data_IF_972514834255
#
_entry.id   IF_972514834255
#
_cell.length_a   1.000
_cell.length_b   1.000
_cell.length_c   1.000
_cell.angle_alpha   90.00
_cell.angle_beta   90.00
_cell.angle_gamma   90.00
#
_symmetry.space_group_name_H-M   'P 1'
#
loop_
_entity.id
_entity.type
_entity.pdbx_description
1 polymer ?
#
# COMPACT_ATOMS: atom_id res chain seq x y z
N UNK A 1 6.32 -2.58 -46.86
CA UNK A 1 6.02 -1.65 -45.81
C UNK A 1 6.47 -1.71 -44.26
N UNK A 2 7.74 -0.78 -44.14
CA UNK A 2 7.98 -0.58 -43.08
C UNK A 2 7.04 -0.43 -42.06
N UNK A 3 6.76 -1.17 -40.71
CA UNK A 3 5.88 -1.07 -40.04
C UNK A 3 6.89 0.23 -38.86
N UNK A 4 6.35 1.11 -38.91
CA UNK A 4 7.19 1.76 -37.76
C UNK A 4 6.58 1.64 -36.35
N UNK A 5 7.19 0.85 -35.99
CA UNK A 5 7.19 1.04 -34.28
C UNK A 5 7.34 2.24 -34.03
N UNK A 6 5.91 2.90 -33.51
CA UNK A 6 5.89 3.74 -32.61
C UNK A 6 5.96 3.45 -31.49
N UNK A 7 7.56 3.50 -30.87
CA UNK A 7 7.48 3.39 -29.59
C UNK A 7 6.40 4.56 -28.72
N UNK A 8 5.86 3.89 -28.62
CA UNK A 8 4.47 5.02 -27.34
C UNK A 8 5.27 4.82 -25.78
N UNK A 9 6.12 5.79 -25.32
CA UNK A 9 6.80 6.48 -24.57
C UNK A 9 5.31 6.58 -23.20
N UNK A 10 5.27 5.60 -21.99
CA UNK A 10 3.81 6.06 -21.01
C UNK A 10 4.47 7.56 -20.82
N UNK A 11 3.62 8.35 -20.25
CA UNK A 11 3.80 9.90 -20.05
C UNK A 11 3.47 9.63 -18.25
N UNK A 12 3.96 10.14 -17.67
CA UNK A 12 3.37 10.13 -15.99
C UNK A 12 3.63 11.69 -15.86
N UNK A 13 2.65 11.86 -14.72
CA UNK A 13 2.38 13.05 -14.18
C UNK A 13 2.59 12.75 -12.48
N UNK A 14 3.21 14.07 -11.62
CA UNK A 14 3.12 14.26 -10.46
C UNK A 14 2.04 14.73 -9.78
N UNK A 15 1.32 13.61 -8.81
CA UNK A 15 0.18 14.54 -8.25
C UNK A 15 0.83 15.35 -7.36
N UNK A 16 0.07 16.60 -7.07
CA UNK A 16 1.10 17.28 -5.97
C UNK A 16 -0.45 18.03 -5.81
N UNK A 17 -0.51 19.13 -4.19
CA UNK A 17 -1.59 19.54 -4.17
C UNK A 17 -1.83 20.99 -5.25
N UNK A 18 -1.37 20.92 -5.97
CA UNK A 18 -2.07 22.07 -6.96
C UNK A 18 -2.37 21.77 -8.21
N UNK A 19 -2.34 20.25 -7.97
CA UNK A 19 -3.11 19.32 -9.50
C UNK A 19 -3.96 18.03 -9.09
N UNK A 20 -4.16 17.81 -7.19
CA UNK A 20 -4.58 17.31 -7.18
C UNK A 20 -6.52 17.25 -7.60
N UNK A 21 -6.86 18.22 -7.15
CA UNK A 21 -7.78 18.47 -7.47
C UNK A 21 -8.89 18.17 -9.24
N UNK A 22 -7.84 18.24 -9.68
CA UNK A 22 -8.08 18.29 -11.10
C UNK A 22 -7.64 16.88 -11.86
N UNK A 23 -6.83 16.18 -11.38
CA UNK A 23 -6.12 14.66 -11.15
C UNK A 23 -7.27 13.69 -10.92
N UNK A 24 -7.17 12.65 -11.63
CA UNK A 24 -7.87 11.04 -10.90
C UNK A 24 -6.90 10.26 -10.15
N UNK A 25 -7.71 9.86 -9.04
CA UNK A 25 -6.70 8.59 -8.11
C UNK A 25 -6.66 7.64 -9.33
N UNK A 26 -5.80 7.03 -9.44
CA UNK A 26 -5.73 5.60 -9.88
C UNK A 26 -6.10 4.44 -9.46
N UNK A 27 -6.11 4.43 -8.15
CA UNK A 27 -6.39 3.58 -7.59
C UNK A 27 -7.91 3.16 -7.30
N UNK A 28 -8.57 4.18 -7.11
CA UNK A 28 -10.33 4.24 -7.04
C UNK A 28 -11.06 4.89 -8.65
N UNK A 29 -11.12 4.39 -9.77
CA UNK A 29 -11.70 4.88 -11.25
C UNK A 29 -12.89 5.73 -10.94
N UNK A 30 -13.60 5.93 -10.15
CA UNK A 30 -14.78 6.75 -9.91
C UNK A 30 -14.78 8.21 -10.26
N UNK A 31 -15.73 9.08 -10.07
CA UNK A 31 -16.11 10.26 -10.03
C UNK A 31 -15.53 10.92 -8.63
N UNK A 32 -14.87 12.48 -8.72
CA UNK A 32 -14.73 13.01 -7.60
C UNK A 32 -15.08 13.38 -6.14
N UNK A 33 -16.47 13.07 -6.38
CA UNK A 33 -17.40 12.89 -5.56
C UNK A 33 -17.61 11.56 -4.74
N UNK A 34 -17.08 10.52 -5.49
CA UNK A 34 -16.89 9.09 -4.96
C UNK A 34 -16.29 9.43 -3.41
N UNK A 35 -16.71 8.45 -2.02
CA UNK A 35 -16.08 8.76 -0.93
C UNK A 35 -14.96 8.27 -1.16
N UNK A 36 -14.17 7.18 -1.49
CA UNK A 36 -13.36 6.51 -2.03
C UNK A 36 -11.92 7.67 -2.57
N UNK A 37 -12.73 8.12 -3.53
CA UNK A 37 -11.83 9.60 -4.25
C UNK A 37 -11.28 10.56 -3.04
N UNK A 38 -12.33 11.23 -2.53
CA UNK A 38 -12.28 11.96 -1.81
C UNK A 38 -11.24 11.95 -0.28
N UNK A 39 -11.63 10.86 0.49
CA UNK A 39 -10.79 10.20 1.43
C UNK A 39 -9.37 10.00 0.72
N UNK A 40 -9.26 9.55 -0.22
CA UNK A 40 -8.02 9.75 -0.78
C UNK A 40 -6.99 10.60 -0.95
N UNK A 41 -8.42 11.41 -1.48
CA UNK A 41 -7.77 12.98 -2.09
C UNK A 41 -7.07 13.96 -1.00
N UNK A 42 -7.78 13.88 0.04
CA UNK A 42 -7.56 13.96 1.44
C UNK A 42 -6.52 13.81 2.21
N UNK A 43 -5.82 12.28 1.86
CA UNK A 43 -4.96 11.51 2.81
C UNK A 43 -3.64 12.20 1.83
N UNK A 44 -4.02 11.93 0.49
CA UNK A 44 -2.11 12.66 0.18
C UNK A 44 -2.35 14.03 -0.08
N UNK A 45 -3.54 14.72 0.08
CA UNK A 45 -2.92 16.22 0.80
C UNK A 45 -2.26 16.63 1.74
N UNK A 46 -2.17 15.91 3.05
CA UNK A 46 -1.57 15.97 4.19
C UNK A 46 -0.12 15.18 4.31
N UNK A 47 -0.11 14.05 3.19
CA UNK A 47 1.28 12.93 2.97
C UNK A 47 1.81 13.82 2.41
N UNK A 48 1.67 14.33 1.49
CA UNK A 48 2.45 15.36 0.56
C UNK A 48 3.78 16.55 1.09
N UNK A 49 3.19 17.19 2.56
CA UNK A 49 3.88 17.19 3.42
C UNK A 49 4.68 16.87 4.24
N UNK A 50 4.73 15.43 4.18
CA UNK A 50 5.97 14.37 4.64
C UNK A 50 6.79 13.98 3.50
N UNK A 51 6.66 14.49 2.66
CA UNK A 51 7.41 14.23 1.54
C UNK A 51 7.10 13.20 0.94
N UNK A 52 5.45 12.61 0.56
CA UNK A 52 5.44 11.61 -0.44
C UNK A 52 5.04 12.25 -1.74
N UNK A 53 5.78 11.12 -2.71
CA UNK A 53 5.54 11.14 -3.88
C UNK A 53 4.32 10.16 -4.58
N UNK A 54 3.35 10.76 -5.31
CA UNK A 54 2.34 9.81 -6.28
C UNK A 54 2.44 10.46 -7.60
N UNK A 55 3.20 9.19 -8.33
CA UNK A 55 3.40 9.23 -9.99
C UNK A 55 2.60 8.34 -10.57
N UNK A 56 1.59 8.77 -11.32
CA UNK A 56 0.95 8.25 -12.03
C UNK A 56 1.17 8.19 -13.48
N UNK A 57 0.17 7.53 -14.83
CA UNK A 57 -0.18 7.63 -16.22
C UNK A 57 -0.68 8.94 -16.13
N UNK A 58 -0.89 9.57 -17.37
CA UNK A 58 -1.47 10.54 -17.62
C UNK A 58 -3.30 10.22 -17.93
N UNK A 59 -2.82 8.71 -18.56
CA UNK A 59 -4.24 8.20 -19.02
C UNK A 59 -4.72 7.46 -17.88
N UNK A 60 -6.20 7.63 -17.88
CA UNK A 60 -6.82 7.33 -16.97
C UNK A 60 -6.79 5.70 -16.48
N UNK A 61 -6.38 5.26 -15.37
CA UNK A 61 -6.36 3.77 -15.02
C UNK A 61 -5.22 3.18 -13.74
N UNK A 62 -5.16 1.95 -14.11
CA UNK A 62 -4.48 1.58 -12.67
C UNK A 62 -3.41 1.24 -13.27
N UNK A 63 -2.43 2.71 -12.69
CA UNK A 63 -0.61 2.89 -13.29
C UNK A 63 -0.23 4.02 -12.72
N UNK A 64 0.45 3.58 -11.56
CA UNK A 64 1.23 4.43 -10.64
C UNK A 64 2.06 3.89 -9.02
N UNK A 65 2.50 4.76 -8.90
CA UNK A 65 3.40 3.94 -7.76
C UNK A 65 3.40 5.53 -6.87
N UNK A 66 3.54 5.01 -5.64
CA UNK A 66 3.25 6.11 -4.35
C UNK A 66 4.21 5.70 -3.57
N UNK A 67 4.73 6.55 -2.53
CA UNK A 67 6.45 5.64 -1.87
C UNK A 67 6.38 7.56 -0.89
N UNK A 68 6.87 7.17 -0.06
CA UNK A 68 7.36 8.45 0.99
C UNK A 68 8.86 8.35 1.99
N UNK A 69 9.25 8.99 2.40
CA UNK A 69 10.74 8.60 3.50
C UNK A 69 10.21 7.56 4.77
N UNK A 70 10.75 6.77 4.92
CA UNK A 70 10.66 5.38 5.16
C UNK A 70 10.24 5.60 6.88
N UNK A 71 11.12 6.92 7.72
CA UNK A 71 10.37 7.48 8.52
C UNK A 71 9.16 7.90 8.41
N UNK A 72 8.40 7.76 8.17
CA UNK A 72 7.18 9.02 7.73
C UNK A 72 6.29 7.79 6.94
N UNK A 73 6.59 6.37 6.95
CA UNK A 73 6.02 5.56 6.38
C UNK A 73 5.17 5.26 7.81
N UNK A 74 3.71 4.93 7.10
CA UNK A 74 2.54 4.21 8.07
C UNK A 74 2.58 2.83 8.35
N UNK A 75 3.51 2.41 8.23
CA UNK A 75 3.82 1.11 8.83
C UNK A 75 4.55 0.66 9.82
N UNK A 76 4.94 -0.32 10.95
CA UNK A 76 5.65 -0.37 12.19
C UNK A 76 7.28 -0.68 11.83
N UNK A 77 7.93 -0.21 11.25
CA UNK A 77 9.24 -0.55 10.87
C UNK A 77 10.12 0.45 11.14
N UNK A 78 11.15 0.05 11.33
CA UNK A 78 12.63 0.57 11.73
C UNK A 78 13.88 0.94 9.87
N UNK A 79 13.76 2.01 9.17
CA UNK A 79 14.07 2.06 7.69
C UNK A 79 14.60 3.39 7.64
N UNK A 80 15.41 3.80 8.56
CA UNK A 80 16.45 5.11 8.61
C UNK A 80 17.10 5.73 7.47
N UNK A 81 16.41 6.82 6.41
CA UNK A 81 17.04 7.12 5.44
C UNK A 81 16.91 6.30 3.98
N UNK A 82 16.06 5.10 4.17
CA UNK A 82 15.47 4.12 2.96
C UNK A 82 14.06 5.26 2.42
N UNK A 83 13.39 5.17 0.82
CA UNK A 83 12.29 5.52 0.82
C UNK A 83 11.28 4.36 0.97
N UNK A 84 10.05 4.00 1.35
CA UNK A 84 9.06 3.18 1.37
C UNK A 84 8.25 3.64 0.29
N UNK A 85 7.72 2.53 -0.54
CA UNK A 85 6.85 2.10 -1.46
C UNK A 85 5.44 1.82 -1.05
N UNK A 86 4.41 2.65 -0.66
CA UNK A 86 3.25 2.32 0.02
C UNK A 86 2.20 1.35 -1.21
N UNK A 87 2.55 1.90 -2.35
CA UNK A 87 1.44 0.90 -3.50
C UNK A 87 2.64 1.45 -4.95
N UNK A 88 2.83 0.02 -5.50
CA UNK A 88 3.27 -0.24 -7.07
C UNK A 88 1.75 -1.34 -7.71
N UNK A 89 0.67 -0.25 -8.50
CA UNK A 89 0.11 -0.88 -9.43
C UNK A 89 -0.33 -0.07 -10.59
N UNK A 90 0.24 -1.63 -11.26
CA UNK A 90 -0.13 -1.47 -12.91
C UNK A 90 -1.51 -2.47 -13.30
N UNK A 91 -2.73 -2.32 -14.11
CA UNK A 91 -3.57 -3.57 -14.15
C UNK A 91 -4.36 -3.17 -15.28
N UNK A 92 -4.91 -3.80 -15.72
CA UNK A 92 -6.34 -3.77 -16.97
C UNK A 92 -5.58 -3.87 -18.25
N UNK A 93 -5.55 -2.62 -19.01
CA UNK A 93 -4.99 -2.81 -20.34
C UNK A 93 -3.49 -2.07 -20.14
N UNK A 94 -3.16 -1.53 -18.75
CA UNK A 94 -2.01 -1.17 -18.79
C UNK A 94 -0.67 -2.48 -18.17
N UNK A 95 -0.93 -3.45 -18.18
CA UNK A 95 0.04 -4.89 -17.68
C UNK A 95 0.67 -5.42 -18.74
N UNK A 96 1.38 -5.80 -18.50
CA UNK A 96 2.70 -6.28 -19.82
C UNK A 96 3.48 -5.99 -20.72
N UNK A 97 3.33 -4.15 -20.33
CA UNK A 97 3.97 -3.14 -21.54
C UNK A 97 5.20 -2.64 -20.67
N UNK A 98 5.75 -3.42 -19.50
CA UNK A 98 6.81 -2.77 -18.43
C UNK A 98 6.53 -1.69 -18.02
N UNK A 99 5.74 -0.91 -17.83
CA UNK A 99 5.15 0.21 -16.98
C UNK A 99 5.50 0.21 -15.46
N UNK A 100 4.99 -1.15 -14.87
CA UNK A 100 5.74 -1.56 -13.48
C UNK A 100 7.15 -1.08 -13.32
N UNK A 101 8.05 -1.13 -14.24
CA UNK A 101 9.62 -1.25 -13.94
C UNK A 101 9.68 0.46 -14.70
N UNK A 102 9.01 0.81 -15.36
CA UNK A 102 9.19 2.43 -15.20
C UNK A 102 8.63 3.32 -14.39
N UNK A 103 7.89 2.89 -13.92
CA UNK A 103 7.52 3.83 -11.94
C UNK A 103 8.52 3.40 -11.37
N UNK A 104 9.33 1.85 -11.11
CA UNK A 104 9.98 2.33 -9.85
C UNK A 104 11.56 2.33 -10.27
N UNK A 105 11.61 2.56 -11.89
CA UNK A 105 12.91 2.90 -12.02
C UNK A 105 13.04 4.57 -11.80
N UNK A 106 11.75 5.18 -12.04
CA UNK A 106 11.70 6.75 -11.87
C UNK A 106 11.63 7.12 -10.49
N UNK A 107 10.90 5.94 -9.38
CA UNK A 107 11.37 5.96 -8.02
C UNK A 107 12.58 5.61 -7.49
N UNK A 108 13.31 4.85 -7.91
CA UNK A 108 14.75 4.76 -7.39
C UNK A 108 15.86 6.42 -8.21
N UNK A 109 15.35 6.56 -9.09
CA UNK A 109 16.28 7.94 -9.74
C UNK A 109 16.11 8.99 -8.98
N UNK A 110 14.68 9.43 -8.34
CA UNK A 110 14.09 10.38 -7.28
C UNK A 110 14.63 9.97 -6.05
N UNK A 111 14.68 8.56 -5.92
CA UNK A 111 15.26 8.38 -4.22
C UNK A 111 16.94 8.73 -4.19
N UNK A 112 17.70 8.64 -5.06
CA UNK A 112 18.59 8.35 -5.20
C UNK A 112 19.47 9.96 -4.76
N UNK A 113 18.49 10.62 -5.93
CA UNK A 113 19.22 12.69 -6.39
C UNK A 113 18.32 12.81 -4.56
N UNK A 114 17.68 12.22 -3.57
CA UNK A 114 16.79 12.66 -2.25
C UNK A 114 18.42 12.15 -1.76
N UNK A 115 19.42 11.59 -1.80
CA UNK A 115 20.58 11.24 -0.80
C UNK A 115 19.92 9.85 0.20
N UNK A 116 18.79 8.88 -0.58
CA UNK A 116 19.04 7.69 0.30
C UNK A 116 19.33 6.46 -0.20
N UNK A 117 19.08 5.82 1.29
CA UNK A 117 20.32 4.43 1.19
C UNK A 117 19.65 2.93 0.24
N UNK A 118 17.98 3.59 0.02
CA UNK A 118 17.52 2.42 -0.62
C UNK A 118 15.78 2.58 -0.85
N UNK A 119 15.00 1.91 -1.08
CA UNK A 119 14.17 1.29 -1.04
C UNK A 119 13.61 0.29 -0.03
N UNK A 120 12.51 0.01 0.56
CA UNK A 120 11.63 -0.44 0.91
C UNK A 120 10.07 -0.91 0.86
N UNK A 121 9.34 -1.98 0.81
CA UNK A 121 8.55 -2.65 0.05
C UNK A 121 7.84 -3.70 1.14
N UNK A 122 6.37 -3.98 1.20
CA UNK A 122 5.91 -5.05 1.90
C UNK A 122 5.81 -6.15 0.67
N UNK A 123 6.03 -7.11 0.56
CA UNK A 123 5.94 -8.26 0.13
C UNK A 123 5.03 -9.78 0.63
N UNK A 124 5.63 -11.08 0.27
CA UNK A 124 5.25 -12.45 1.02
C UNK A 124 5.79 -13.38 0.57
N UNK A 125 6.24 -14.79 0.92
CA UNK A 125 6.92 -15.70 0.37
C UNK A 125 5.96 -15.86 -1.00
N UNK A 126 5.01 -15.64 -1.44
CA UNK A 126 4.13 -16.14 -2.39
C UNK A 126 3.08 -14.62 -2.87
N UNK A 127 2.53 -14.82 -3.94
CA UNK A 127 1.75 -13.90 -4.46
C UNK A 127 0.24 -13.60 -3.60
N UNK A 128 0.08 -12.28 -2.54
CA UNK A 128 -0.83 -12.46 -2.06
C UNK A 128 -1.78 -11.14 -2.20
N UNK A 129 -3.15 -10.72 -2.50
CA UNK A 129 -4.06 -9.32 -2.66
C UNK A 129 -3.48 -8.06 -1.92
N UNK A 130 -2.78 -6.93 -2.36
CA UNK A 130 -3.12 -5.82 -2.11
C UNK A 130 -1.20 -5.94 -1.65
N UNK A 131 -0.64 -7.24 -1.73
CA UNK A 131 0.63 -6.75 -1.22
C UNK A 131 1.48 -6.87 -3.14
N UNK A 132 3.17 -6.48 -3.12
CA UNK A 132 3.89 -6.21 -3.82
C UNK A 132 3.76 -7.59 -4.53
N UNK A 133 4.57 -8.16 -5.92
CA UNK A 133 4.55 -9.65 -6.31
C UNK A 133 6.26 -9.68 -6.16
N UNK A 134 6.34 -10.89 -5.30
CA UNK A 134 7.58 -11.12 -4.77
C UNK A 134 8.76 -11.52 -6.29
N UNK A 135 7.96 -12.11 -7.42
CA UNK A 135 8.84 -12.29 -8.55
C UNK A 135 9.16 -10.97 -8.99
N UNK A 136 8.48 -10.35 -9.22
CA UNK A 136 8.65 -8.87 -9.79
C UNK A 136 10.28 -8.16 -8.77
N UNK A 137 9.73 -8.12 -7.93
CA UNK A 137 10.87 -7.88 -6.78
C UNK A 137 11.70 -8.51 -6.72
N UNK A 138 12.56 -9.86 -6.91
CA UNK A 138 13.60 -10.56 -7.24
C UNK A 138 14.15 -10.28 -8.16
N UNK A 139 12.96 -10.37 -9.57
CA UNK A 139 13.67 -9.74 -10.83
C UNK A 139 14.18 -8.23 -10.86
N UNK A 140 14.16 -7.52 -10.15
CA UNK A 140 14.22 -6.03 -9.88
C UNK A 140 15.70 -5.75 -8.60
N UNK A 141 15.83 -7.00 -8.20
CA UNK A 141 16.81 -6.93 -7.31
C UNK A 141 16.59 -6.77 -5.81
N UNK A 142 15.49 -6.69 -5.29
CA UNK A 142 15.15 -6.78 -4.17
C UNK A 142 15.42 -8.00 -3.35
N UNK A 143 15.43 -7.90 -2.23
CA UNK A 143 15.94 -9.04 -1.46
C UNK A 143 14.68 -9.00 0.01
N UNK A 144 14.53 -10.21 1.18
CA UNK A 144 13.98 -10.33 2.06
C UNK A 144 15.10 -9.58 3.06
N UNK A 145 14.25 -8.59 4.11
CA UNK A 145 15.43 -8.38 5.01
C UNK A 145 14.51 -8.83 6.27
N UNK A 146 13.72 -8.80 6.68
CA UNK A 146 12.80 -9.40 7.80
C UNK A 146 11.39 -10.00 7.62
N UNK A 147 10.52 -10.81 8.69
CA UNK A 147 9.68 -11.45 8.00
C UNK A 147 8.74 -11.72 9.55
N UNK A 148 7.62 -11.37 9.96
CA UNK A 148 6.72 -11.38 10.46
C UNK A 148 5.90 -12.71 10.65
N UNK A 149 5.85 -12.82 12.27
CA UNK A 149 4.61 -14.45 11.95
C UNK A 149 3.65 -14.81 10.82
N UNK A 150 3.02 -13.84 10.68
CA UNK A 150 1.71 -13.98 9.85
C UNK A 150 2.34 -14.23 8.46
N UNK A 151 3.89 -14.25 7.97
CA UNK A 151 4.42 -14.28 6.79
C UNK A 151 4.11 -13.35 5.58
N UNK A 152 4.58 -11.85 6.43
CA UNK A 152 4.41 -11.05 5.85
C UNK A 152 5.72 -10.88 5.92
N UNK A 153 6.36 -10.09 5.03
CA UNK A 153 7.92 -9.98 4.56
C UNK A 153 7.71 -8.67 4.01
N UNK A 154 9.05 -7.21 4.77
CA UNK A 154 9.94 -6.53 4.21
C UNK A 154 11.12 -7.08 3.52
N UNK A 155 11.04 -6.11 2.19
CA UNK A 155 11.80 -6.57 1.09
C UNK A 155 12.80 -5.15 0.71
N UNK A 156 13.67 -4.56 0.55
CA UNK A 156 14.65 -3.84 0.32
C UNK A 156 15.48 -3.83 -1.03
N UNK A 157 15.72 -2.76 -1.49
CA UNK A 157 16.77 -2.22 -2.54
C UNK A 157 17.66 -1.73 -2.08
N UNK A 158 18.90 -1.68 -1.54
CA UNK A 158 19.78 -0.57 -0.79
C UNK A 158 20.61 -0.28 -2.29
N UNK A 159 20.84 0.92 -2.23
CA UNK A 159 22.02 1.72 -3.13
C UNK A 159 23.36 1.93 -2.67
N UNK A 160 23.41 1.61 -1.36
CA UNK A 160 25.15 0.93 -1.10
C UNK A 160 25.06 -0.25 -0.11
N UNK A 161 26.52 -1.01 -0.30
CA UNK A 161 26.60 -1.85 0.66
C UNK A 161 26.47 -1.79 1.47
N UNK A 162 26.71 -1.42 2.06
CA UNK A 162 26.61 -1.18 3.87
C UNK A 162 25.27 -0.76 4.37
N UNK A 163 24.38 -0.27 3.60
CA UNK A 163 23.07 0.18 4.31
C UNK A 163 22.37 -0.63 5.01
N UNK A 164 22.14 -0.35 6.58
CA UNK A 164 21.96 -1.00 7.92
C UNK A 164 20.14 -1.80 7.03
N UNK A 165 20.01 -2.69 7.17
CA UNK A 165 19.00 -3.40 7.13
C UNK A 165 17.79 -2.61 7.98
N UNK A 166 16.47 -2.42 7.05
CA UNK A 166 15.25 -2.28 7.50
C UNK A 166 14.75 -3.22 8.17
N UNK A 167 13.89 -2.90 9.03
CA UNK A 167 13.18 -4.29 10.10
C UNK A 167 11.75 -3.97 10.52
N UNK A 168 10.86 -4.83 11.02
CA UNK A 168 9.51 -4.93 11.51
C UNK A 168 10.27 -4.04 13.04
N UNK A 169 9.07 -3.55 13.89
CA UNK A 169 9.11 -2.52 15.36
C UNK A 169 8.35 -4.18 15.93
N UNK A 170 9.16 -4.35 17.07
CA UNK A 170 8.19 -5.35 17.52
C UNK A 170 7.25 -5.90 17.85
N UNK A 171 6.15 -4.30 17.85
CA UNK A 171 4.91 -4.81 18.19
C UNK A 171 4.39 -5.02 16.93
N UNK A 172 5.02 -5.33 15.76
CA UNK A 172 4.20 -5.62 14.61
C UNK A 172 4.79 -7.45 14.17
N UNK A 173 5.59 -7.82 15.03
CA UNK A 173 7.04 -9.09 14.42
C UNK A 173 5.91 -10.28 14.72
N UNK A 174 4.92 -9.89 15.99
CA UNK A 174 3.96 -11.21 16.22
C UNK A 174 2.37 -10.88 16.76
N UNK A 175 1.96 -10.39 15.08
CA UNK A 175 0.78 -10.06 14.80
C UNK A 175 -0.43 -10.61 15.72
N UNK A 176 -0.69 -9.99 16.75
CA UNK A 176 -1.89 -10.40 17.84
C UNK A 176 -2.24 -9.14 18.70
N UNK A 177 -3.58 -9.66 18.78
CA UNK A 177 -4.35 -8.79 19.79
C UNK A 177 -5.51 -9.27 20.81
N UNK A 178 -5.77 -8.88 22.29
CA UNK A 178 -6.53 -9.33 22.94
C UNK A 178 -7.71 -9.27 23.05
N UNK A 179 -8.47 -8.48 21.65
CA UNK A 179 -9.71 -8.34 21.40
C UNK A 179 -10.05 -9.39 21.26
N UNK A 180 -11.20 -9.67 21.38
CA UNK A 180 -12.53 -10.72 20.75
C UNK A 180 -13.51 -10.79 19.85
N UNK A 181 -14.07 -11.41 19.07
CA UNK A 181 -14.64 -11.29 17.53
C UNK A 181 -13.41 -10.61 16.43
N UNK A 182 -14.11 -9.78 16.14
CA UNK A 182 -13.53 -9.41 14.56
C UNK A 182 -12.89 -8.00 14.81
N UNK A 183 -11.86 -7.58 14.89
CA UNK A 183 -11.59 -6.32 14.59
C UNK A 183 -10.72 -6.10 13.61
N UNK A 184 -10.59 -4.93 12.99
CA UNK A 184 -10.27 -4.52 12.11
C UNK A 184 -9.17 -2.69 12.17
N UNK A 185 -7.92 -3.30 11.65
CA UNK A 185 -6.80 -2.34 11.43
C UNK A 185 -7.39 -1.69 10.24
N UNK A 186 -7.20 -0.23 9.77
CA UNK A 186 -7.28 0.42 8.58
C UNK A 186 -6.37 1.95 8.65
N UNK A 187 -6.15 2.41 7.60
CA UNK A 187 -5.87 3.93 7.03
C UNK A 187 -6.71 3.87 6.07
N UNK A 188 -6.71 5.35 5.83
CA UNK A 188 -7.48 6.29 4.76
C UNK A 188 -6.26 6.18 3.10
N UNK A 189 -5.26 5.40 3.69
CA UNK A 189 -3.94 5.39 2.19
C UNK A 189 -4.76 4.25 1.00
N UNK A 190 -5.21 3.44 1.48
CA UNK A 190 -6.62 2.32 0.73
C UNK A 190 -7.74 3.42 0.24
N UNK A 191 -7.89 4.09 -0.94
CA UNK A 191 -9.42 4.75 -0.88
C UNK A 191 -10.39 3.50 -1.24
N UNK A 192 -10.65 2.21 -1.31
CA UNK A 192 -11.75 1.48 -0.70
C UNK A 192 -12.27 1.20 0.68
N UNK A 193 -11.21 1.65 1.22
CA UNK A 193 -11.50 1.26 2.76
C UNK A 193 -12.86 2.93 3.52
N UNK A 194 -12.86 3.82 3.33
CA UNK A 194 -13.97 4.63 3.02
C UNK A 194 -15.10 3.81 2.46
N UNK A 195 -15.19 3.09 1.55
CA UNK A 195 -16.38 2.34 1.00
C UNK A 195 -16.43 1.37 2.04
N UNK A 196 -15.84 0.53 2.07
CA UNK A 196 -15.98 -0.89 2.56
C UNK A 196 -16.03 -1.47 3.76
N UNK A 197 -15.38 -0.36 4.43
CA UNK A 197 -15.23 -0.67 5.86
C UNK A 197 -16.75 -0.73 6.77
N UNK A 198 -17.51 1.08 6.51
CA UNK A 198 -18.99 1.23 6.68
C UNK A 198 -19.72 -0.14 6.00
N UNK A 199 -19.50 -0.72 5.17
CA UNK A 199 -20.50 -1.78 4.44
C UNK A 199 -20.15 -3.28 4.98
N UNK A 200 -18.59 -3.62 5.50
CA UNK A 200 -18.65 -4.56 6.53
C UNK A 200 -19.16 -4.35 7.95
N UNK A 201 -19.14 -3.42 8.41
CA UNK A 201 -19.45 -2.78 9.77
C UNK A 201 -21.46 -3.17 10.10
N UNK A 202 -21.87 -2.99 8.63
CA UNK A 202 -23.48 -2.96 8.83
C UNK A 202 -23.73 -4.60 8.74
N UNK A 203 -23.17 -5.14 7.68
CA UNK A 203 -23.10 -6.82 7.20
C UNK A 203 -22.65 -7.67 8.75
N UNK A 204 -21.65 -6.54 9.35
CA UNK A 204 -21.30 -7.56 10.51
C UNK A 204 -22.52 -7.82 11.89
N UNK A 205 -23.45 -5.96 11.58
CA UNK A 205 -24.68 -5.90 12.30
C UNK A 205 -25.66 -6.35 12.62
N UNK A 206 -26.02 -6.63 11.16
CA UNK A 206 -27.08 -7.36 9.96
C UNK A 206 -27.13 -8.99 10.69
N UNK A 207 -25.84 -9.65 10.66
CA UNK A 207 -25.43 -10.72 11.26
C UNK A 207 -25.31 -11.44 12.53
N UNK A 208 -25.42 -10.44 13.17
CA UNK A 208 -25.10 -10.00 15.22
C UNK A 208 -23.74 -10.89 15.60
N UNK A 209 -22.77 -10.51 14.43
CA UNK A 209 -21.04 -10.85 14.59
C UNK A 209 -20.57 -9.47 15.38
N UNK A 210 -19.77 -9.63 16.27
CA UNK A 210 -19.01 -8.80 17.34
C UNK A 210 -18.27 -8.23 16.14
N UNK A 211 -18.22 -6.68 16.09
CA UNK A 211 -16.88 -6.38 15.16
C UNK A 211 -16.23 -4.62 15.30
N UNK A 212 -15.26 -4.78 15.36
CA UNK A 212 -14.59 -3.42 15.59
C UNK A 212 -13.45 -2.68 14.49
N UNK A 213 -14.00 -1.30 13.89
CA UNK A 213 -13.27 -0.96 12.78
C UNK A 213 -12.10 0.06 13.94
N UNK A 214 -11.07 -0.18 14.13
CA UNK A 214 -9.78 1.17 14.32
C UNK A 214 -9.51 1.59 13.15
N UNK A 215 -9.66 2.85 13.37
CA UNK A 215 -9.44 3.76 11.95
C UNK A 215 -7.81 4.19 12.70
N UNK A 216 -6.52 4.02 11.84
CA UNK A 216 -5.19 4.54 12.26
C UNK A 216 -5.06 5.55 11.57
N UNK A 217 -5.45 6.94 12.65
CA UNK A 217 -5.49 8.40 11.85
C UNK A 217 -3.81 9.43 12.23
N UNK A 218 -2.78 8.49 12.54
CA UNK A 218 -1.75 9.22 12.77
C UNK A 218 -0.46 7.93 12.61
N UNK A 219 0.40 8.92 12.08
CA UNK A 219 1.40 7.82 12.18
C UNK A 219 2.18 7.35 12.61
N UNK A 220 1.83 7.81 13.76
CA UNK A 220 2.36 7.25 15.40
C UNK A 220 1.41 5.87 16.13
N UNK A 221 0.02 5.75 15.66
CA UNK A 221 -0.70 5.22 15.66
C UNK A 221 -0.24 3.35 15.06
N UNK A 222 0.03 4.36 13.69
CA UNK A 222 0.06 3.22 12.50
C UNK A 222 1.72 2.39 12.83
N UNK A 223 2.25 3.77 13.44
CA UNK A 223 3.50 2.60 13.48
C UNK A 223 4.06 2.15 14.97
N UNK A 224 3.10 1.99 15.49
CA UNK A 224 2.47 1.09 16.40
C UNK A 224 1.69 0.24 16.59
N UNK A 225 1.04 -0.23 15.81
CA UNK A 225 0.02 -0.68 15.86
C UNK A 225 0.63 -2.62 15.41
N UNK A 226 -0.57 -3.33 16.03
CA UNK A 226 0.38 -4.45 16.29
C UNK A 226 -0.21 -5.33 15.06
N UNK A 227 0.07 -5.32 14.04
CA UNK A 227 0.63 -5.67 12.42
C UNK A 227 1.58 -4.72 11.60
N UNK A 228 2.37 -5.71 10.78
CA UNK A 228 3.16 -5.29 9.75
C UNK A 228 2.51 -4.29 8.54
N UNK A 229 1.00 -4.71 8.46
CA UNK A 229 0.38 -4.15 7.08
C UNK A 229 -0.25 -3.32 8.14
N UNK A 230 -1.18 -1.66 7.71
CA UNK A 230 -2.06 -0.92 8.61
C UNK A 230 -2.91 -0.54 7.58
N UNK A 231 -2.50 -0.53 6.16
CA UNK A 231 -3.66 -0.16 5.11
C UNK A 231 -4.68 -0.91 5.50
N UNK A 232 -4.97 -2.21 5.59
CA UNK A 232 -6.01 -3.61 6.02
C UNK A 232 -5.57 -4.77 6.66
N UNK A 233 -5.85 -4.88 7.54
CA UNK A 233 -5.23 -5.87 8.74
C UNK A 233 -6.69 -5.95 9.72
N UNK A 234 -7.31 -7.44 9.39
CA UNK A 234 -8.25 -8.09 9.99
C UNK A 234 -7.95 -9.16 11.00
N UNK A 235 -8.44 -9.13 12.13
CA UNK A 235 -7.83 -10.27 12.89
C UNK A 235 -9.73 -10.95 13.30
N UNK A 236 -9.46 -12.05 14.03
CA UNK A 236 -10.59 -12.61 14.87
C UNK A 236 -10.16 -13.39 16.03
N UNK A 237 -10.36 -12.67 17.22
CA UNK A 237 -10.41 -13.58 18.29
C UNK A 237 -8.87 -13.78 18.85
N UNK A 238 -8.05 -12.55 18.54
CA UNK A 238 -6.94 -11.99 18.54
C UNK A 238 -5.80 -12.53 17.52
N UNK A 239 -6.21 -13.39 16.64
CA UNK A 239 -5.26 -14.39 15.55
C UNK A 239 -5.60 -13.32 14.46
N UNK A 240 -4.32 -12.93 13.57
CA UNK A 240 -4.12 -12.24 12.76
C UNK A 240 -5.08 -13.15 11.44
N UNK A 241 -6.10 -12.81 10.89
CA UNK A 241 -6.76 -13.61 9.91
C UNK A 241 -6.55 -12.75 8.03
N UNK A 242 -6.34 -12.31 7.95
CA UNK A 242 -5.73 -11.27 6.38
C UNK A 242 -5.99 -9.44 6.58
N UNK A 243 -5.06 -9.63 5.34
CA UNK A 243 -4.79 -8.32 4.85
C UNK A 243 -6.19 -7.86 3.73
N UNK A 244 -6.33 -8.93 3.34
CA UNK A 244 -7.12 -8.66 1.68
C UNK A 244 -8.38 -8.16 2.36
N UNK A 245 -8.99 -6.72 1.31
CA UNK A 245 -9.78 -6.03 1.68
C UNK A 245 -10.95 -6.86 1.59
N UNK A 246 -11.71 -6.46 2.50
CA UNK A 246 -13.01 -7.19 2.56
C UNK A 246 -14.10 -6.40 1.84
N UNK A 247 -15.02 -6.70 1.41
CA UNK A 247 -16.28 -6.44 0.81
C UNK A 247 -17.70 -7.46 1.36
N UNK A 248 -19.08 -7.25 0.90
CA UNK A 248 -20.26 -7.54 1.63
C UNK A 248 -20.22 -9.06 1.50
N UNK A 249 -20.02 -9.60 -0.02
CA UNK A 249 -20.11 -10.88 -0.49
C UNK A 249 -18.36 -11.37 0.50
N UNK A 250 -17.39 -11.28 0.52
CA UNK A 250 -16.32 -11.63 1.05
C UNK A 250 -16.48 -11.76 2.41
N UNK A 251 -16.94 -10.81 3.15
CA UNK A 251 -17.10 -11.20 4.62
C UNK A 251 -18.17 -11.79 4.83
N UNK A 252 -19.58 -12.05 4.47
CA UNK A 252 -20.34 -13.01 4.46
C UNK A 252 -20.09 -14.42 4.04
N UNK A 253 -19.13 -14.74 2.89
CA UNK A 253 -18.34 -16.03 2.87
C UNK A 253 -17.35 -16.30 4.45
N UNK A 254 -16.80 -15.35 4.87
CA UNK A 254 -15.88 -15.34 5.96
C UNK A 254 -16.65 -15.95 7.28
N UNK A 255 -17.71 -15.56 7.44
CA UNK A 255 -19.00 -15.65 8.54
C UNK A 255 -19.24 -17.13 8.25
N UNK A 256 -19.15 -17.37 7.22
CA UNK A 256 -20.16 -18.73 6.93
C UNK A 256 -18.60 -20.37 6.84
N UNK A 257 -18.03 -19.80 7.14
CA UNK A 257 -16.69 -20.73 7.50
C UNK A 257 -16.94 -21.40 9.26
#
# INVERSE_FOLDING_TARGET
MKVEIVERFMEYIKVTNENIDKEHICCAISNNNDIQVSSKKEWLKEQFREGLVFLKSVERGKCFIEYLPAENAWNPITADGYMYIDCLWVAGSFKGHGYGADLLDACMEDSKSKGKKGLCILSSGKKKPFLSDPKFLRYKGFKVCDEADNGIQLWYLPFAADAPLPEFKECARHPHIEEKGYVLYYTSQCPFNAKYVPIVEEVARENGVSFQAIHLQSKEEAQNAPTPVTTYALFYNGAYLTNEQMNDRKFLKLLSK
#
